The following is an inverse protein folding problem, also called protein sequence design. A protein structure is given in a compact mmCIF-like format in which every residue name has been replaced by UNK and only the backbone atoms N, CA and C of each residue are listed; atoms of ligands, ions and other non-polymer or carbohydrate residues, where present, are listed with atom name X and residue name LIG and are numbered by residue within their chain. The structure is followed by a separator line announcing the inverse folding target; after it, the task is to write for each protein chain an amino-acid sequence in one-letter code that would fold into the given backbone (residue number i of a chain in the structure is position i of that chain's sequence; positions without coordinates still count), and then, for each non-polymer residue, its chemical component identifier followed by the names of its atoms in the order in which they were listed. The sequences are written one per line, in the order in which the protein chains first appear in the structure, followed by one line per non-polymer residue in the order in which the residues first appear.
data_IF_944633063157
#
_entry.id   IF_944633063157
#
_cell.length_a   1.000
_cell.length_b   1.000
_cell.length_c   1.000
_cell.angle_alpha   90.00
_cell.angle_beta   90.00
_cell.angle_gamma   90.00
#
_symmetry.space_group_name_H-M   'P 1'
#
loop_
_entity.id
_entity.type
_entity.pdbx_description
1 polymer ?
#
# COMPACT_ATOMS: atom_id res chain seq x y z
N UNK A 1 33.77 0.04 48.32
CA UNK A 1 33.41 0.05 47.05
C UNK A 1 31.84 -0.09 47.47
N UNK A 2 30.91 0.60 47.46
CA UNK A 2 29.26 0.47 47.54
C UNK A 2 28.95 0.09 46.24
N UNK A 3 28.53 -1.06 45.81
CA UNK A 3 27.84 -1.14 44.71
C UNK A 3 26.14 -1.00 44.84
N UNK A 4 25.94 -0.04 44.54
CA UNK A 4 24.34 1.01 44.33
C UNK A 4 23.71 0.26 44.08
N UNK A 5 22.94 -0.88 44.47
CA UNK A 5 21.34 -2.04 44.36
C UNK A 5 21.02 -1.00 43.15
N UNK A 6 20.40 -1.35 42.08
CA UNK A 6 19.61 -0.70 41.24
C UNK A 6 18.28 -1.59 41.44
N UNK A 7 17.15 -0.88 41.84
CA UNK A 7 15.77 -2.05 41.79
C UNK A 7 15.61 -1.58 40.45
N UNK A 8 15.24 -3.28 39.77
CA UNK A 8 14.70 -3.54 38.44
C UNK A 8 13.56 -2.88 38.11
N UNK A 9 13.57 -1.83 37.34
CA UNK A 9 12.35 -1.17 36.90
C UNK A 9 11.30 -2.15 36.13
N UNK A 10 10.47 -2.08 36.68
CA UNK A 10 9.22 -3.29 36.67
C UNK A 10 8.79 -2.40 35.19
N UNK A 11 8.69 -3.13 34.25
CA UNK A 11 7.61 -2.46 33.29
C UNK A 11 6.26 -3.06 33.65
N UNK A 12 5.86 -2.11 33.92
CA UNK A 12 4.22 -1.71 33.73
C UNK A 12 3.37 -2.53 32.51
N UNK A 13 4.01 -2.25 31.29
CA UNK A 13 2.90 -2.67 29.92
C UNK A 13 3.51 -4.15 29.57
N UNK A 14 4.26 -4.81 30.51
CA UNK A 14 5.11 -5.81 30.38
C UNK A 14 3.85 -7.01 31.36
N UNK A 15 3.06 -6.04 31.97
CA UNK A 15 1.95 -6.92 32.78
C UNK A 15 -0.14 -6.97 31.81
N UNK A 16 0.61 -5.76 30.98
CA UNK A 16 -1.00 -5.78 30.07
C UNK A 16 -1.25 -7.53 28.92
N UNK A 17 -2.32 -7.36 29.34
CA UNK A 17 -3.12 -8.85 28.76
C UNK A 17 -2.99 -8.46 26.92
N UNK A 18 -2.64 -9.76 26.52
CA UNK A 18 -2.57 -9.56 25.13
C UNK A 18 -3.39 -8.37 24.24
N UNK A 19 -4.76 -8.73 24.58
CA UNK A 19 -6.35 -8.32 24.17
C UNK A 19 -5.95 -6.63 24.44
N UNK A 20 -5.76 -6.28 25.34
CA UNK A 20 -5.51 -5.06 25.81
C UNK A 20 -4.47 -3.98 24.97
N UNK A 21 -3.06 -4.60 24.65
CA UNK A 21 -1.78 -4.78 23.88
C UNK A 21 -2.52 -4.27 22.45
N UNK A 22 -3.39 -5.33 21.76
CA UNK A 22 -3.59 -5.92 20.63
C UNK A 22 -5.18 -4.22 20.45
N UNK A 23 -5.67 -3.69 21.34
CA UNK A 23 -6.64 -2.84 20.81
C UNK A 23 -5.86 -1.42 21.09
N UNK A 24 -4.84 -1.24 21.72
CA UNK A 24 -3.92 0.14 21.45
C UNK A 24 -3.29 -0.18 20.53
N UNK A 25 -2.64 -1.21 19.59
CA UNK A 25 -2.15 -1.12 18.71
C UNK A 25 -2.84 -0.60 17.46
N UNK A 26 -4.37 -1.59 17.66
CA UNK A 26 -5.16 -1.21 16.46
C UNK A 26 -5.53 0.30 16.42
N UNK A 27 -5.61 1.17 17.39
CA UNK A 27 -5.27 1.90 17.91
C UNK A 27 -4.31 3.10 17.10
N UNK A 28 -3.25 2.46 17.20
CA UNK A 28 -2.14 3.29 16.86
C UNK A 28 -2.42 3.04 15.34
N UNK A 29 -2.33 1.92 14.71
CA UNK A 29 -1.89 2.01 13.50
C UNK A 29 -3.51 2.36 12.23
N UNK A 30 -4.42 2.30 12.97
CA UNK A 30 -5.92 2.48 12.16
C UNK A 30 -6.16 3.64 12.96
N UNK A 31 -6.38 4.38 13.86
CA UNK A 31 -6.48 5.64 14.74
C UNK A 31 -6.23 7.03 13.94
N UNK A 32 -4.80 6.07 13.63
CA UNK A 32 -4.29 7.71 12.68
C UNK A 32 -4.76 7.98 11.21
N UNK A 33 -5.89 6.83 11.12
CA UNK A 33 -5.46 6.95 9.48
C UNK A 33 -7.45 7.56 9.53
N UNK A 34 -8.30 7.74 10.41
CA UNK A 34 -9.93 9.06 10.61
C UNK A 34 -9.51 10.13 10.67
N UNK A 35 -8.24 10.98 11.06
CA UNK A 35 -8.28 12.40 11.43
C UNK A 35 -7.86 12.73 10.11
N UNK A 36 -7.68 12.55 8.88
CA UNK A 36 -7.57 13.40 7.88
C UNK A 36 -8.30 13.33 6.22
N UNK A 37 -9.41 13.58 5.90
CA UNK A 37 -9.83 13.73 4.89
C UNK A 37 -8.92 14.29 3.59
N UNK A 38 -7.74 14.32 3.91
CA UNK A 38 -6.74 15.22 3.25
C UNK A 38 -5.61 13.53 3.25
N UNK A 39 -5.75 12.71 1.49
CA UNK A 39 -5.10 11.12 1.01
C UNK A 39 -3.88 11.50 1.53
N UNK A 40 -3.37 11.90 2.54
CA UNK A 40 -1.90 11.89 2.78
C UNK A 40 -2.21 10.70 4.34
N UNK A 41 -2.21 8.98 3.90
CA UNK A 41 -2.25 8.10 4.54
C UNK A 41 -0.07 8.77 5.08
N UNK A 42 -0.07 8.88 6.48
CA UNK A 42 1.29 9.18 6.42
C UNK A 42 2.20 8.04 6.24
N UNK A 43 2.81 8.17 5.96
CA UNK A 43 4.14 6.90 5.72
C UNK A 43 4.35 5.96 6.30
N UNK A 44 4.78 6.85 7.89
CA UNK A 44 4.87 6.12 9.36
C UNK A 44 3.84 4.67 9.22
N UNK A 45 2.53 5.50 8.99
CA UNK A 45 1.32 4.32 8.89
C UNK A 45 1.63 2.59 8.75
N UNK A 46 2.53 2.33 7.72
CA UNK A 46 2.54 1.36 6.89
C UNK A 46 3.65 0.29 7.55
N UNK A 47 4.49 1.03 8.49
CA UNK A 47 5.62 0.44 8.99
C UNK A 47 5.39 0.48 11.07
N UNK A 48 4.09 1.36 10.95
CA UNK A 48 4.02 0.93 12.59
C UNK A 48 3.65 -0.41 12.90
N UNK A 49 3.04 -1.22 12.58
CA UNK A 49 2.92 -2.52 12.75
C UNK A 49 4.72 -3.47 13.14
N UNK A 50 5.29 -2.59 12.91
CA UNK A 50 6.86 -3.35 12.55
C UNK A 50 6.99 -2.74 13.57
N UNK A 51 7.19 -1.35 14.14
CA UNK A 51 8.22 -0.52 14.78
C UNK A 51 7.35 -1.41 16.55
N UNK A 52 5.95 -1.38 16.64
CA UNK A 52 5.19 -2.16 17.76
C UNK A 52 5.65 -3.42 18.07
N UNK A 53 6.23 -4.43 16.98
CA UNK A 53 6.69 -5.81 17.43
C UNK A 53 8.18 -5.65 17.33
N UNK A 54 8.99 -3.93 17.60
CA UNK A 54 10.45 -3.86 17.77
C UNK A 54 10.96 -3.91 19.33
N UNK A 55 9.72 -3.48 20.10
CA UNK A 55 9.55 -3.23 21.26
C UNK A 55 10.41 -3.71 22.53
N UNK A 56 9.78 -5.14 22.68
CA UNK A 56 9.80 -6.08 23.51
C UNK A 56 8.94 -7.36 23.22
N UNK A 57 9.99 -8.56 23.33
CA UNK A 57 9.11 -10.03 22.92
C UNK A 57 7.71 -10.39 22.97
N UNK A 58 7.34 -9.40 24.42
CA UNK A 58 5.78 -9.58 24.39
C UNK A 58 4.79 -8.54 23.51
N UNK A 59 5.32 -7.73 22.92
CA UNK A 59 5.00 -6.82 22.11
C UNK A 59 5.00 -7.33 20.76
N UNK A 60 6.05 -7.95 20.66
CA UNK A 60 6.04 -8.55 19.44
C UNK A 60 4.92 -9.92 18.74
N UNK A 61 5.16 -10.92 19.81
CA UNK A 61 4.31 -11.64 20.70
C UNK A 61 2.83 -11.43 20.11
N UNK A 62 2.10 -10.20 20.84
CA UNK A 62 0.59 -10.09 20.62
C UNK A 62 0.52 -9.24 19.34
N UNK A 63 1.56 -8.10 18.46
CA UNK A 63 1.38 -7.70 17.41
C UNK A 63 1.33 -8.63 16.82
N UNK A 64 2.36 -9.39 16.38
CA UNK A 64 2.17 -10.73 15.43
C UNK A 64 1.40 -11.90 15.42
N UNK A 65 0.42 -12.24 16.64
CA UNK A 65 -0.80 -12.61 16.95
C UNK A 65 -2.32 -11.86 16.30
N UNK A 66 -1.90 -10.90 15.97
CA UNK A 66 -2.84 -9.94 15.83
C UNK A 66 -2.95 -9.43 14.06
N UNK A 67 -3.37 -10.56 13.48
CA UNK A 67 -3.04 -10.39 11.46
C UNK A 67 -4.23 -9.03 10.80
N UNK A 68 -5.25 -8.63 11.74
CA UNK A 68 -5.56 -7.23 11.58
C UNK A 68 -4.67 -6.35 11.67
N UNK A 69 -3.86 -6.20 12.70
CA UNK A 69 -2.80 -5.06 12.37
C UNK A 69 -2.26 -4.87 11.22
N UNK A 70 -1.86 -6.49 10.04
CA UNK A 70 -1.19 -5.98 8.54
C UNK A 70 -1.89 -6.20 7.59
N UNK A 71 -3.61 -5.74 7.86
CA UNK A 71 -4.57 -5.99 6.57
C UNK A 71 -4.58 -4.61 5.91
N UNK A 72 -3.73 -3.75 6.32
CA UNK A 72 -3.30 -2.26 5.36
C UNK A 72 -2.25 -2.66 4.62
N UNK A 73 -2.71 -2.87 3.35
CA UNK A 73 -1.30 -3.02 2.30
C UNK A 73 -1.20 -1.63 1.47
N UNK A 74 0.24 -0.53 1.85
CA UNK A 74 0.50 0.62 1.16
C UNK A 74 1.87 0.08 0.51
N UNK A 75 1.41 0.30 -1.07
CA UNK A 75 2.50 -0.34 -2.15
C UNK A 75 2.87 0.91 -2.69
N UNK A 76 4.16 1.62 -2.42
CA UNK A 76 5.12 2.85 -2.95
C UNK A 76 5.74 2.62 -4.32
N UNK A 77 5.24 2.86 -5.07
CA UNK A 77 5.87 2.23 -6.35
C UNK A 77 7.15 2.75 -6.38
N UNK A 78 7.73 4.11 -6.30
CA UNK A 78 8.56 5.18 -6.31
C UNK A 78 9.77 4.22 -5.33
N UNK A 79 9.09 3.81 -4.08
CA UNK A 79 10.50 2.75 -3.30
C UNK A 79 11.01 2.01 -4.10
N UNK A 80 9.65 1.43 -4.43
CA UNK A 80 9.76 -0.28 -4.94
C UNK A 80 10.82 -0.39 -6.09
N UNK A 81 10.87 0.53 -7.17
CA UNK A 81 11.57 1.00 -8.69
C UNK A 81 12.78 1.35 -8.31
N UNK A 82 13.10 2.32 -6.74
CA UNK A 82 14.19 3.11 -6.46
C UNK A 82 14.80 2.21 -5.97
N UNK A 83 14.26 0.95 -5.20
CA UNK A 83 14.93 -0.16 -4.22
C UNK A 83 15.70 -1.06 -5.61
N UNK A 84 16.53 -1.24 -5.54
CA UNK A 84 17.88 -1.85 -6.33
C UNK A 84 17.87 -3.78 -5.62
N UNK A 85 17.56 -3.63 -4.15
CA UNK A 85 18.02 -4.55 -3.28
C UNK A 85 16.79 -5.62 -3.29
N UNK A 86 16.16 -5.19 -3.86
CA UNK A 86 14.64 -5.98 -4.06
C UNK A 86 13.27 -6.32 -3.05
N UNK A 87 14.23 -5.77 -1.53
CA UNK A 87 13.61 -5.78 -0.02
C UNK A 87 12.08 -4.87 -0.36
N UNK A 88 11.90 -3.97 -1.35
CA UNK A 88 10.42 -4.04 -1.45
C UNK A 88 9.63 -5.19 -1.50
N UNK A 89 9.79 -6.08 -3.09
CA UNK A 89 8.96 -7.25 -2.78
C UNK A 89 8.71 -8.24 -1.79
N UNK A 90 10.04 -8.14 -0.73
CA UNK A 90 9.74 -8.92 -0.19
C UNK A 90 9.03 -8.37 1.53
N UNK A 91 8.96 -7.30 1.70
CA UNK A 91 8.53 -6.67 2.53
C UNK A 91 6.99 -7.43 2.42
N UNK A 92 6.60 -6.79 0.60
CA UNK A 92 5.42 -6.59 0.39
C UNK A 92 4.35 -7.81 0.66
N UNK A 93 4.97 -9.43 0.35
CA UNK A 93 4.80 -10.71 0.49
C UNK A 93 4.70 -11.05 2.21
N UNK A 94 5.70 -10.45 2.79
CA UNK A 94 5.84 -10.73 4.21
C UNK A 94 4.93 -10.04 4.72
N UNK A 95 3.79 -9.08 4.50
CA UNK A 95 2.74 -8.04 4.93
C UNK A 95 1.81 -9.34 4.75
N UNK A 96 1.42 -9.47 3.22
CA UNK A 96 0.52 -10.15 2.55
C UNK A 96 0.68 -11.71 3.49
N UNK A 97 1.64 -12.42 3.92
CA UNK A 97 1.52 -13.74 4.76
C UNK A 97 0.88 -13.30 6.14
N UNK A 98 1.47 -12.49 7.07
CA UNK A 98 1.08 -11.63 7.87
C UNK A 98 -0.18 -11.36 8.28
N UNK A 99 -0.94 -10.74 7.27
CA UNK A 99 -2.35 -10.55 7.42
C UNK A 99 -3.11 -11.65 7.27
N UNK A 100 -2.50 -12.70 7.02
CA UNK A 100 -3.43 -14.33 7.30
C UNK A 100 -4.68 -14.70 6.64
N UNK A 101 -5.68 -14.44 7.40
CA UNK A 101 -7.32 -14.54 6.34
C UNK A 101 -7.90 -13.33 6.54
N UNK A 102 -7.57 -11.84 7.25
CA UNK A 102 -8.04 -10.84 7.42
C UNK A 102 -8.57 -10.63 6.12
N UNK A 103 -9.21 -9.96 5.85
CA UNK A 103 -9.96 -9.16 4.68
C UNK A 103 -9.18 -7.81 4.47
N UNK A 104 -8.67 -7.50 3.47
CA UNK A 104 -6.70 -6.55 3.20
C UNK A 104 -7.58 -5.38 2.76
N UNK A 105 -6.76 -3.86 2.82
CA UNK A 105 -7.28 -2.75 2.46
C UNK A 105 -5.82 -2.29 1.53
N UNK A 106 -5.86 -2.47 0.45
CA UNK A 106 -4.54 -2.29 -0.24
C UNK A 106 -4.88 -0.71 -0.85
N UNK A 107 -3.77 -0.04 -0.92
CA UNK A 107 -3.11 1.25 -2.10
C UNK A 107 -1.92 0.92 -2.25
N UNK A 108 -2.18 1.57 -3.44
CA UNK A 108 -0.48 1.45 -4.92
C UNK A 108 -0.91 2.87 -5.42
N UNK A 109 0.60 3.08 -4.57
CA UNK A 109 0.92 4.56 -4.94
C UNK A 109 1.84 4.92 -5.76
N UNK A 110 1.44 5.16 -6.93
CA UNK A 110 2.44 5.41 -8.07
C UNK A 110 2.87 6.97 -8.50
N UNK A 111 3.48 7.65 -7.58
CA UNK A 111 3.64 8.96 -7.55
C UNK A 111 4.74 9.55 -7.27
N UNK A 112 5.21 10.34 -8.16
CA UNK A 112 7.06 10.65 -8.02
C UNK A 112 7.48 11.45 -6.81
N UNK A 113 8.05 10.85 -5.95
CA UNK A 113 8.02 11.80 -4.10
C UNK A 113 8.38 12.99 -4.75
N UNK A 114 7.53 13.85 -3.85
CA UNK A 114 7.87 15.33 -3.55
C UNK A 114 9.36 15.62 -3.61
N UNK A 115 10.28 14.77 -3.30
CA UNK A 115 11.51 14.93 -2.81
C UNK A 115 12.33 15.06 -4.01
N UNK A 116 11.78 15.13 -5.63
CA UNK A 116 12.36 15.58 -6.75
C UNK A 116 12.23 17.17 -6.62
N UNK A 117 13.28 17.64 -5.93
CA UNK A 117 13.49 18.87 -5.91
C UNK A 117 13.72 19.83 -6.83
N UNK A 118 12.45 19.80 -8.05
CA UNK A 118 12.62 20.72 -9.46
C UNK A 118 12.25 21.78 -9.08
N UNK A 119 11.75 22.70 -8.03
CA UNK A 119 11.18 23.71 -7.85
C UNK A 119 11.81 24.76 -7.90
N UNK A 120 13.02 24.48 -8.68
CA UNK A 120 14.28 25.96 -8.91
C UNK A 120 14.46 26.44 -10.43
N UNK A 121 14.24 25.63 -11.54
CA UNK A 121 14.62 25.99 -12.22
C UNK A 121 13.16 25.92 -13.31
N UNK A 122 13.27 26.46 -14.43
CA UNK A 122 12.63 26.66 -15.23
C UNK A 122 13.14 26.13 -16.86
N UNK A 123 13.40 24.83 -16.51
CA UNK A 123 13.71 23.50 -17.27
C UNK A 123 12.23 23.07 -18.07
N UNK A 124 12.63 23.57 -19.52
CA UNK A 124 11.33 23.42 -20.27
C UNK A 124 11.04 21.73 -20.15
N UNK A 125 9.73 21.26 -19.91
CA UNK A 125 9.33 20.10 -19.94
C UNK A 125 9.15 19.82 -21.03
N UNK A 126 10.13 19.59 -21.63
CA UNK A 126 10.48 18.85 -23.07
C UNK A 126 11.32 17.34 -22.73
N UNK A 127 11.23 17.40 -21.50
CA UNK A 127 12.16 15.93 -20.72
C UNK A 127 11.07 15.34 -20.24
N UNK A 128 10.31 15.13 -20.57
CA UNK A 128 9.11 14.00 -19.43
C UNK A 128 10.09 13.05 -19.87
N UNK A 129 10.89 12.44 -18.68
CA UNK A 129 11.63 11.23 -19.11
C UNK A 129 11.10 9.72 -18.86
N UNK A 130 11.84 8.77 -19.52
CA UNK A 130 10.96 7.24 -19.71
C UNK A 130 11.02 6.56 -18.19
N UNK A 131 10.96 7.73 -16.64
CA UNK A 131 10.82 7.01 -15.51
C UNK A 131 9.43 6.68 -15.20
N UNK A 132 8.13 7.82 -15.56
CA UNK A 132 6.74 7.45 -15.65
C UNK A 132 6.13 5.77 -16.40
N UNK A 133 7.09 5.67 -17.54
CA UNK A 133 7.10 3.87 -17.64
C UNK A 133 6.88 2.93 -16.63
N UNK A 134 8.15 3.11 -16.17
CA UNK A 134 8.64 2.16 -15.26
C UNK A 134 7.74 1.76 -13.91
N UNK A 135 6.77 2.79 -13.62
CA UNK A 135 6.01 2.46 -12.53
C UNK A 135 4.54 1.23 -12.89
N UNK A 136 4.29 1.58 -14.58
CA UNK A 136 3.44 0.79 -15.46
C UNK A 136 4.20 -0.85 -15.53
N UNK A 137 5.39 -0.80 -15.45
CA UNK A 137 6.12 -1.96 -15.88
C UNK A 137 6.08 -2.92 -14.72
N UNK A 138 6.28 -2.17 -13.55
CA UNK A 138 6.33 -2.73 -12.26
C UNK A 138 5.05 -3.19 -11.82
N UNK A 139 3.44 -2.97 -11.93
CA UNK A 139 2.44 -3.21 -11.72
C UNK A 139 1.96 -4.69 -12.13
N UNK A 140 2.56 -5.46 -12.90
CA UNK A 140 2.13 -6.72 -13.29
C UNK A 140 3.20 -7.99 -12.19
N UNK A 141 4.21 -7.22 -12.03
CA UNK A 141 4.99 -7.79 -10.31
C UNK A 141 3.92 -7.60 -9.39
N UNK A 142 3.22 -6.23 -9.08
CA UNK A 142 2.58 -6.21 -7.53
C UNK A 142 1.48 -6.88 -7.38
N UNK A 143 0.86 -6.74 -9.07
CA UNK A 143 -0.44 -8.08 -9.33
C UNK A 143 -0.52 -9.40 -8.71
N UNK A 144 0.71 -9.74 -9.31
CA UNK A 144 1.31 -11.23 -9.05
C UNK A 144 1.55 -11.55 -7.88
N UNK A 145 1.90 -10.75 -7.12
CA UNK A 145 1.81 -10.96 -5.30
C UNK A 145 0.50 -10.64 -4.84
N UNK A 146 -0.59 -9.68 -5.49
CA UNK A 146 -1.92 -9.80 -4.54
C UNK A 146 -2.99 -10.79 -5.32
N UNK A 147 -2.64 -11.14 -6.66
CA UNK A 147 -4.26 -11.81 -7.04
C UNK A 147 -4.16 -12.86 -6.15
N UNK A 148 -3.19 -13.33 -5.93
CA UNK A 148 -3.84 -15.29 -5.32
C UNK A 148 -4.49 -15.21 -4.14
N UNK A 149 -4.41 -13.96 -3.22
CA UNK A 149 -5.04 -13.21 -2.32
C UNK A 149 -6.01 -12.32 -2.35
N UNK A 150 -6.77 -12.19 -3.84
CA UNK A 150 -7.83 -11.63 -4.60
C UNK A 150 -9.68 -11.55 -3.58
N UNK A 151 -9.42 -13.26 -3.26
CA UNK A 151 -10.84 -13.48 -2.54
C UNK A 151 -10.81 -12.65 -0.98
N UNK A 152 -9.80 -11.89 -0.29
CA UNK A 152 -10.21 -11.55 0.68
C UNK A 152 -9.65 -9.79 0.64
N UNK A 153 -9.62 -9.27 -0.65
CA UNK A 153 -9.42 -7.99 -0.57
C UNK A 153 -11.15 -7.35 0.08
N UNK A 154 -10.57 -5.87 0.55
CA UNK A 154 -11.92 -5.47 0.79
C UNK A 154 -11.77 -4.00 0.02
N UNK A 155 -10.86 -3.26 -0.03
CA UNK A 155 -10.53 -2.16 -0.60
C UNK A 155 -9.39 -2.21 -1.78
N UNK A 156 -9.44 -1.36 -2.64
CA UNK A 156 -8.57 -1.22 -3.59
C UNK A 156 -7.83 0.25 -4.25
N UNK A 157 -7.10 1.05 -3.60
CA UNK A 157 -7.08 2.30 -4.12
C UNK A 157 -5.95 2.19 -4.73
N UNK A 158 -5.67 3.06 -6.16
CA UNK A 158 -4.70 3.29 -6.90
C UNK A 158 -4.62 4.50 -7.24
N UNK A 159 -3.48 5.50 -6.72
CA UNK A 159 -3.25 6.45 -6.77
C UNK A 159 -2.23 6.86 -7.38
N UNK A 160 -2.27 7.39 -8.86
CA UNK A 160 -1.18 7.78 -9.26
C UNK A 160 -1.24 9.42 -10.06
N UNK A 161 0.46 10.29 -10.49
CA UNK A 161 -0.15 11.38 -11.00
C UNK A 161 0.18 11.10 -12.27
N UNK A 162 0.31 9.54 -12.95
CA UNK A 162 0.09 9.58 -14.04
C UNK A 162 -0.79 8.36 -14.60
N UNK A 163 -1.21 8.75 -16.02
CA UNK A 163 -2.16 7.54 -16.40
C UNK A 163 -1.74 5.90 -16.61
N UNK A 164 -0.43 6.01 -17.24
CA UNK A 164 0.07 4.92 -17.71
C UNK A 164 -0.20 3.60 -16.06
N UNK A 165 0.80 3.72 -14.93
CA UNK A 165 0.27 3.17 -13.73
C UNK A 165 -1.72 2.22 -14.04
N UNK A 166 -2.44 3.91 -13.95
CA UNK A 166 -3.85 3.07 -13.51
C UNK A 166 -4.54 2.27 -14.87
N UNK A 167 -3.96 2.42 -16.26
CA UNK A 167 -4.12 1.99 -17.68
C UNK A 167 -3.79 0.42 -17.34
N UNK A 168 -2.58 0.05 -16.80
CA UNK A 168 -1.62 -0.85 -16.50
C UNK A 168 -2.75 -2.00 -15.51
N UNK A 169 -2.93 -1.22 -14.46
CA UNK A 169 -3.68 -1.91 -13.14
C UNK A 169 -5.42 -2.19 -14.24
N UNK A 170 -6.00 -1.28 -14.67
CA UNK A 170 -7.09 -1.75 -15.35
C UNK A 170 -7.08 -2.69 -16.47
N UNK A 171 -5.97 -3.03 -17.38
CA UNK A 171 -5.92 -3.86 -17.99
C UNK A 171 -5.72 -5.27 -17.55
N UNK A 172 -4.96 -5.32 -15.99
CA UNK A 172 -4.73 -6.34 -15.76
C UNK A 172 -5.97 -6.88 -14.39
N UNK A 173 -6.74 -6.01 -14.08
CA UNK A 173 -7.84 -5.70 -13.75
C UNK A 173 -9.19 -6.75 -14.39
N UNK A 174 -8.82 -6.30 -16.01
CA UNK A 174 -9.73 -6.96 -17.19
C UNK A 174 -8.84 -8.47 -17.49
N UNK A 175 -7.92 -8.54 -17.39
CA UNK A 175 -7.59 -9.81 -17.60
C UNK A 175 -8.21 -11.59 -17.25
N UNK A 176 -8.49 -12.24 -17.77
CA UNK A 176 -9.23 -13.39 -17.12
C UNK A 176 -8.73 -14.42 -16.62
N UNK A 177 -7.30 -14.12 -16.44
CA UNK A 177 -6.39 -15.00 -15.99
C UNK A 177 -6.84 -15.25 -14.42
N UNK A 178 -7.52 -14.61 -14.22
CA UNK A 178 -8.09 -14.77 -11.92
C UNK A 178 -9.29 -15.45 -12.50
N UNK A 179 -9.68 -16.19 -13.65
CA UNK A 179 -11.10 -17.09 -13.40
C UNK A 179 -10.98 -18.03 -12.12
N UNK A 180 -12.29 -17.56 -11.60
CA UNK A 180 -12.29 -18.87 -10.16
C UNK A 180 -11.91 -18.38 -8.96
N UNK A 181 -10.98 -17.10 -8.49
CA UNK A 181 -10.40 -16.61 -7.48
C UNK A 181 -11.27 -15.25 -7.28
N UNK A 182 -12.23 -15.00 -7.81
CA UNK A 182 -13.55 -13.40 -7.35
C UNK A 182 -13.09 -12.61 -6.33
N UNK A 183 -12.68 -11.67 -6.25
CA UNK A 183 -12.58 -10.36 -5.09
C UNK A 183 -14.11 -10.23 -4.48
N UNK A 184 -14.36 -11.72 -3.90
CA UNK A 184 -15.93 -11.75 -3.10
C UNK A 184 -16.47 -10.36 -1.83
N UNK A 185 -15.00 -9.95 -1.65
CA UNK A 185 -15.22 -9.41 -0.32
C UNK A 185 -14.80 -7.62 -0.75
N UNK A 186 -14.49 -7.49 -1.74
CA UNK A 186 -14.62 -6.15 -2.73
C UNK A 186 -15.54 -5.15 -2.33
N UNK A 187 -15.48 -4.08 -1.76
CA UNK A 187 -16.56 -3.28 -1.48
C UNK A 187 -16.03 -2.20 -1.88
N UNK A 188 -15.15 -1.61 -2.36
CA UNK A 188 -14.35 -0.21 -2.95
C UNK A 188 -13.33 -0.95 -3.74
N UNK A 189 -13.45 0.30 -5.10
CA UNK A 189 -12.57 0.45 -5.68
C UNK A 189 -12.57 1.98 -6.65
N UNK A 190 -10.87 2.73 -6.34
CA UNK A 190 -10.62 3.46 -6.52
C UNK A 190 -9.57 4.29 -7.37
N UNK A 191 -9.75 4.69 -8.41
CA UNK A 191 -8.41 4.77 -9.49
C UNK A 191 -8.68 6.54 -9.46
N UNK A 192 -7.49 7.24 -8.56
CA UNK A 192 -7.35 8.77 -8.21
C UNK A 192 -6.06 8.94 -8.77
N UNK A 193 -6.36 10.06 -10.18
CA UNK A 193 -5.16 10.88 -10.21
C UNK A 193 -5.06 12.41 -9.39
N UNK A 194 -4.22 12.50 -8.98
CA UNK A 194 -3.32 13.46 -8.17
C UNK A 194 -2.81 14.50 -8.76
N UNK A 195 -2.38 14.73 -10.25
CA UNK A 195 -2.23 16.19 -10.76
C UNK A 195 -3.27 16.67 -11.24
N UNK A 196 -3.64 17.47 -11.17
CA UNK A 196 -4.88 18.14 -12.13
C UNK A 196 -4.17 19.06 -12.84
N UNK A 197 -3.04 19.84 -12.05
CA UNK A 197 -2.24 20.96 -13.70
C UNK A 197 -1.98 20.11 -15.04
N UNK A 198 -1.53 18.58 -15.00
CA UNK A 198 -0.94 17.59 -15.91
C UNK A 198 -2.46 17.31 -16.64
N UNK A 199 -3.20 17.32 -16.46
CA UNK A 199 -4.67 16.73 -17.33
C UNK A 199 -5.10 17.34 -18.64
N UNK A 200 -4.50 18.82 -18.68
CA UNK A 200 -3.81 19.15 -20.06
C UNK A 200 -3.13 18.87 -20.80
N UNK A 201 -2.18 17.95 -20.92
CA UNK A 201 -1.19 17.51 -21.44
C UNK A 201 -1.54 16.04 -22.39
N UNK A 202 -1.78 16.20 -23.65
CA UNK A 202 -2.55 15.41 -24.68
C UNK A 202 -2.06 13.76 -24.26
N UNK A 203 -0.43 13.81 -23.96
CA UNK A 203 -0.04 12.49 -23.61
C UNK A 203 -0.68 11.60 -22.10
N UNK A 204 -1.48 12.08 -21.57
CA UNK A 204 -1.87 11.66 -21.15
C UNK A 204 -3.01 11.13 -20.79
N UNK A 205 -4.20 11.12 -21.51
CA UNK A 205 -5.38 10.29 -21.84
C UNK A 205 -5.37 10.05 -23.36
N UNK A 206 -5.05 8.66 -23.53
CA UNK A 206 -5.17 8.09 -24.56
C UNK A 206 -6.20 7.88 -24.97
N UNK A 207 -6.93 8.44 -26.36
CA UNK A 207 -8.06 8.63 -26.90
C UNK A 207 -8.98 7.06 -27.39
N UNK A 208 -8.21 6.57 -27.12
CA UNK A 208 -8.26 4.85 -27.35
C UNK A 208 -8.87 4.28 -26.46
N UNK A 209 -8.82 4.76 -24.90
CA UNK A 209 -9.68 3.95 -23.48
C UNK A 209 -10.66 4.58 -23.48
N UNK A 210 -11.33 5.52 -24.41
CA UNK A 210 -12.77 6.13 -24.05
C UNK A 210 -13.62 5.41 -24.06
N UNK A 211 -13.58 4.36 -24.61
CA UNK A 211 -14.29 2.58 -24.71
C UNK A 211 -13.78 1.35 -24.58
N UNK A 212 -13.67 1.04 -23.37
CA UNK A 212 -12.52 -0.24 -22.82
C UNK A 212 -14.81 -1.31 -23.41
N UNK A 213 -14.24 -1.53 -24.41
CA UNK A 213 -15.54 -2.63 -25.02
C UNK A 213 -15.75 -3.93 -23.65
N UNK A 214 -16.51 -4.35 -23.15
CA UNK A 214 -16.51 -5.37 -22.88
C UNK A 214 -17.00 -5.16 -20.82
N UNK A 215 -17.06 -5.79 -20.18
CA UNK A 215 -18.02 -5.71 -18.83
C UNK A 215 -16.76 -5.36 -18.47
N UNK A 216 -16.11 -4.16 -17.92
CA UNK A 216 -15.21 -3.83 -16.97
C UNK A 216 -15.56 -4.44 -16.23
N UNK A 217 -14.04 -4.71 -15.23
CA UNK A 217 -13.50 -5.63 -14.19
C UNK A 217 -13.90 -6.96 -13.78
N UNK A 218 -14.25 -7.16 -15.42
CA UNK A 218 -14.46 -9.11 -15.09
C UNK A 218 -13.93 -10.08 -14.26
N UNK A 219 -12.60 -9.68 -14.16
CA UNK A 219 -11.38 -10.49 -12.78
C UNK A 219 -12.35 -10.40 -11.69
N UNK A 220 -12.84 -9.08 -11.13
CA UNK A 220 -13.61 -9.27 -10.12
C UNK A 220 -14.86 -9.59 -9.81
N UNK A 221 -15.83 -10.27 -10.77
CA UNK A 221 -17.55 -10.45 -11.16
C UNK A 221 -18.08 -11.49 -11.11
N UNK A 222 -16.80 -12.30 -10.82
CA UNK A 222 -16.69 -14.16 -10.86
C UNK A 222 -17.52 -14.27 -9.30
N UNK A 223 -18.54 -15.21 -9.25
CA UNK A 223 -19.14 -15.50 -8.39
C UNK A 223 -19.18 -16.92 -8.31
#
# INVERSE_FOLDING_TARGET
MSVSGQVPHQCFIAKLPAETLSKIFMLVVHGSLKRRETYEIAPQSATMPDSLALVNRHWRRAALSHTSLWSTLTVDLYKMVSNKSGVGWTWLATMIRRSGRSSVDITIKAQQGAASGCEGRRRRCRDFTPTMCRYADCMPAVFNLLFPEMYRWRSLDIVSDTWMPLCSALYLLNDRRTEGSGAHRLESIKLVRTNDTLSFFWNFCPRFIQTVEGTPFAALMVS
#
